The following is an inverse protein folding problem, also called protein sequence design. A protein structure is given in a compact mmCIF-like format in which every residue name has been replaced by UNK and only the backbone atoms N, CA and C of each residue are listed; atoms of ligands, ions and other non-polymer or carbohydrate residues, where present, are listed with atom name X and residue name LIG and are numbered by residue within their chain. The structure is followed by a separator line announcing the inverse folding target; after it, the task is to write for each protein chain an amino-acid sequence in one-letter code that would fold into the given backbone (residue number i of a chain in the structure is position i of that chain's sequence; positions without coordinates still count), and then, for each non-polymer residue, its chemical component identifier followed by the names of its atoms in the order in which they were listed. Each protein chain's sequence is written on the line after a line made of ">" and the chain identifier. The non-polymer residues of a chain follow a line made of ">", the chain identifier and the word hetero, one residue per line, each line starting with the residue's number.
data_IF_242367895429
#
_entry.id   IF_242367895429
#
_cell.length_a   1.000
_cell.length_b   1.000
_cell.length_c   1.000
_cell.angle_alpha   90.00
_cell.angle_beta   90.00
_cell.angle_gamma   90.00
#
_symmetry.space_group_name_H-M   'P 1'
#
loop_
_entity.id
_entity.type
_entity.pdbx_description
1 polymer ?
#
# COMPACT_ATOMS: atom_id res chain seq x y z
N UNK A 1 -25.33 6.70 -2.60
CA UNK A 1 -25.73 5.40 -1.94
C UNK A 1 -24.18 5.15 -1.65
N UNK A 2 -22.75 6.06 -1.10
CA UNK A 2 -21.69 5.23 -0.99
C UNK A 2 -20.49 7.05 -0.55
N UNK A 3 -20.87 7.32 0.33
CA UNK A 3 -19.71 8.25 0.99
C UNK A 3 -19.03 7.87 1.51
N UNK A 4 -17.82 7.03 0.93
CA UNK A 4 -17.16 6.15 1.60
C UNK A 4 -16.31 7.18 1.92
N UNK A 5 -16.84 7.13 3.76
CA UNK A 5 -16.21 8.32 4.59
C UNK A 5 -14.52 7.93 4.33
N UNK A 6 -13.91 9.06 3.92
CA UNK A 6 -12.56 9.59 3.57
C UNK A 6 -11.90 9.47 4.72
N UNK A 7 -11.23 8.44 5.65
CA UNK A 7 -10.17 8.50 6.72
C UNK A 7 -9.08 9.37 6.11
N UNK A 8 -8.63 9.99 6.96
CA UNK A 8 -7.48 11.04 6.66
C UNK A 8 -6.06 9.97 6.67
N UNK A 9 -5.33 10.11 5.84
CA UNK A 9 -4.07 9.36 5.02
C UNK A 9 -3.20 9.41 7.06
N UNK A 10 -3.55 10.38 7.77
CA UNK A 10 -3.13 10.33 8.93
C UNK A 10 -4.12 9.37 10.04
N UNK A 11 -4.99 9.38 9.73
CA UNK A 11 -5.46 8.46 10.89
C UNK A 11 -5.67 6.61 10.01
N UNK A 12 -5.20 6.90 8.86
CA UNK A 12 -5.37 5.25 7.92
C UNK A 12 -3.65 4.55 8.60
N UNK A 13 -2.53 5.65 8.70
CA UNK A 13 -1.60 5.48 9.33
C UNK A 13 -1.06 5.18 10.75
N UNK A 14 -2.63 5.88 11.61
CA UNK A 14 -2.41 5.85 12.94
C UNK A 14 -3.15 4.23 13.50
N UNK A 15 -3.81 4.00 12.57
CA UNK A 15 -4.77 2.60 12.37
C UNK A 15 -3.97 1.45 12.19
N UNK A 16 -2.99 1.41 11.29
CA UNK A 16 -1.81 0.71 11.10
C UNK A 16 -1.00 0.47 12.20
N UNK A 17 -0.58 1.47 12.54
CA UNK A 17 0.18 1.48 13.98
C UNK A 17 -0.38 0.81 15.02
N UNK A 18 -1.06 0.66 15.15
CA UNK A 18 -1.67 0.42 16.13
C UNK A 18 -2.55 -1.20 16.42
N UNK A 19 -2.31 -1.59 15.60
CA UNK A 19 -2.28 -2.76 14.60
C UNK A 19 -1.36 -3.38 13.85
N UNK A 20 -0.02 -2.84 14.40
CA UNK A 20 0.92 -3.28 13.84
C UNK A 20 1.52 -4.49 13.88
N UNK A 21 1.41 -4.97 15.04
CA UNK A 21 1.72 -6.81 15.35
C UNK A 21 0.87 -7.87 15.11
N UNK A 22 -0.33 -7.77 14.61
CA UNK A 22 -1.03 -8.37 13.43
C UNK A 22 -0.74 -7.99 12.24
N UNK A 23 -0.06 -7.03 11.30
CA UNK A 23 -0.17 -6.90 10.04
C UNK A 23 1.17 -6.73 9.62
N UNK A 24 2.41 -6.94 10.37
CA UNK A 24 3.70 -7.14 9.45
C UNK A 24 4.29 -7.85 10.53
N UNK A 25 5.44 -8.42 9.96
CA UNK A 25 6.11 -9.87 10.86
C UNK A 25 7.66 -9.23 11.45
N UNK A 26 7.68 -7.78 10.79
CA UNK A 26 9.12 -6.93 11.23
C UNK A 26 8.99 -6.57 12.56
N UNK A 27 9.88 -6.03 13.61
CA UNK A 27 9.61 -5.27 15.01
C UNK A 27 9.99 -3.67 14.55
N UNK A 28 10.48 -3.70 12.92
CA UNK A 28 10.19 -2.19 12.71
C UNK A 28 10.08 -2.01 11.86
N UNK A 29 9.19 -1.33 10.90
CA UNK A 29 8.90 -0.85 9.57
C UNK A 29 8.49 0.41 9.07
N UNK A 30 9.26 0.79 8.56
CA UNK A 30 9.17 2.88 8.24
C UNK A 30 8.13 2.63 7.59
N UNK A 31 6.86 3.62 7.26
CA UNK A 31 5.95 3.75 6.72
C UNK A 31 6.51 5.12 5.48
N UNK A 32 6.64 4.80 4.55
CA UNK A 32 7.26 6.03 3.44
C UNK A 32 5.95 7.05 2.90
N UNK A 33 5.92 8.22 3.16
CA UNK A 33 5.37 9.16 2.80
C UNK A 33 5.47 9.32 1.14
N UNK A 34 4.75 9.92 0.20
CA UNK A 34 4.51 10.40 -0.97
C UNK A 34 5.94 10.83 -1.46
N UNK A 35 6.41 11.35 -1.39
CA UNK A 35 7.83 12.41 -1.42
C UNK A 35 9.10 11.10 -1.33
N UNK A 36 9.35 10.15 -0.29
CA UNK A 36 10.11 8.95 -0.25
C UNK A 36 9.25 7.69 -0.96
N UNK A 37 8.63 7.52 -1.58
CA UNK A 37 7.98 6.85 -2.81
C UNK A 37 8.23 7.07 -3.66
N UNK A 38 8.40 8.46 -4.39
CA UNK A 38 8.46 8.72 -5.49
C UNK A 38 10.44 9.05 -5.43
N UNK A 39 10.77 8.89 -4.22
CA UNK A 39 12.22 8.73 -4.51
C UNK A 39 12.59 7.59 -4.43
N UNK A 40 12.08 6.72 -4.02
CA UNK A 40 12.41 4.74 -4.00
C UNK A 40 11.84 4.86 -5.22
N UNK A 41 10.89 5.26 -6.00
CA UNK A 41 10.65 5.17 -7.69
C UNK A 41 12.01 5.38 -8.79
N UNK A 42 12.47 6.74 -8.51
CA UNK A 42 13.46 7.17 -9.18
C UNK A 42 14.90 6.36 -9.26
N UNK A 43 14.80 6.36 -7.83
CA UNK A 43 15.92 5.26 -7.51
C UNK A 43 15.82 3.88 -8.45
N UNK A 44 14.93 3.36 -8.51
CA UNK A 44 14.31 1.59 -9.07
C UNK A 44 14.74 1.97 -10.95
N UNK A 45 13.84 3.32 -10.75
CA UNK A 45 14.07 3.06 -12.57
C UNK A 45 15.57 4.01 -12.74
N UNK A 46 16.47 4.65 -12.31
CA UNK A 46 17.86 4.57 -12.24
C UNK A 46 19.15 3.51 -12.18
N UNK A 47 18.43 3.03 -11.22
CA UNK A 47 19.45 1.44 -10.99
C UNK A 47 18.71 0.24 -12.37
N UNK A 48 17.82 0.25 -12.98
CA UNK A 48 17.07 -0.25 -14.50
C UNK A 48 17.82 0.50 -15.23
N UNK A 49 18.16 1.50 -15.69
CA UNK A 49 18.83 2.23 -16.42
C UNK A 49 20.27 1.73 -16.26
N UNK A 50 20.85 1.82 -15.35
CA UNK A 50 22.57 1.24 -14.85
C UNK A 50 22.26 0.27 -15.81
N UNK A 51 21.50 -1.06 -15.36
CA UNK A 51 21.65 -2.05 -15.85
C UNK A 51 21.26 -2.31 -17.39
N UNK A 52 20.71 -1.76 -18.01
CA UNK A 52 20.02 -1.56 -19.59
C UNK A 52 21.06 -0.94 -20.55
N UNK A 53 21.28 -0.18 -20.17
CA UNK A 53 22.03 1.24 -20.54
C UNK A 53 23.42 1.68 -20.26
N UNK A 54 23.74 1.35 -18.69
CA UNK A 54 24.86 1.34 -18.11
C UNK A 54 24.91 2.40 -17.16
N UNK A 55 24.06 3.20 -17.61
CA UNK A 55 23.52 4.83 -16.74
C UNK A 55 22.88 4.83 -15.52
N UNK A 56 23.40 5.45 -14.43
CA UNK A 56 22.33 5.56 -13.42
C UNK A 56 22.49 6.84 -13.04
N UNK A 57 20.83 7.24 -14.10
CA UNK A 57 20.14 8.25 -14.37
C UNK A 57 18.39 7.99 -14.72
N UNK A 58 18.00 8.97 -14.79
CA UNK A 58 16.78 8.85 -15.23
C UNK A 58 15.85 10.70 -15.33
N UNK A 59 15.15 10.98 -16.41
CA UNK A 59 14.48 12.16 -16.52
C UNK A 59 13.24 12.38 -15.25
N UNK A 60 12.96 13.17 -14.69
CA UNK A 60 12.01 13.27 -13.97
C UNK A 60 10.81 13.63 -14.60
N UNK A 61 10.39 13.70 -16.23
CA UNK A 61 9.33 12.70 -16.96
C UNK A 61 9.05 11.71 -16.84
N UNK A 62 9.86 10.91 -17.24
CA UNK A 62 9.91 9.58 -16.88
C UNK A 62 9.41 9.47 -15.54
N UNK A 63 10.13 9.69 -14.99
CA UNK A 63 9.62 9.46 -13.39
C UNK A 63 8.12 9.75 -12.97
N UNK A 64 7.79 10.87 -13.38
CA UNK A 64 6.61 11.23 -12.82
C UNK A 64 5.24 10.77 -14.23
N UNK A 65 6.15 10.07 -15.81
CA UNK A 65 5.13 9.12 -16.51
C UNK A 65 4.64 7.67 -15.81
N UNK A 66 5.55 7.49 -15.07
CA UNK A 66 5.98 5.90 -14.37
C UNK A 66 5.05 5.90 -12.87
N UNK A 67 5.45 7.04 -12.42
CA UNK A 67 4.59 7.41 -11.03
C UNK A 67 2.78 7.22 -11.79
N UNK A 68 2.64 8.10 -12.31
CA UNK A 68 1.39 8.11 -12.82
C UNK A 68 0.80 6.47 -13.20
N UNK A 69 1.51 5.77 -13.65
CA UNK A 69 1.20 4.09 -13.84
C UNK A 69 1.13 3.79 -12.94
N UNK A 70 1.93 3.51 -12.09
CA UNK A 70 2.30 2.72 -10.71
C UNK A 70 1.47 3.04 -9.76
N UNK A 71 1.12 4.02 -9.51
CA UNK A 71 -0.30 4.41 -8.95
C UNK A 71 -1.53 3.56 -9.22
N UNK A 72 -2.00 3.96 -10.40
CA UNK A 72 -2.74 3.35 -11.20
C UNK A 72 -2.92 1.52 -11.02
N UNK A 73 -2.09 1.19 -11.33
CA UNK A 73 -1.31 -0.37 -11.25
C UNK A 73 -2.14 -0.69 -9.62
N UNK A 74 -1.04 -0.11 -8.82
CA UNK A 74 -0.88 -0.46 -7.64
C UNK A 74 -2.35 -0.35 -6.57
N UNK A 75 -3.05 0.68 -7.26
CA UNK A 75 -4.93 0.80 -6.69
C UNK A 75 -5.62 -0.15 -7.35
N UNK A 76 -5.62 -0.65 -8.42
CA UNK A 76 -6.12 -1.33 -9.45
C UNK A 76 -7.26 -0.34 -9.68
N UNK A 77 -6.73 0.92 -10.25
CA UNK A 77 -7.31 1.89 -11.06
C UNK A 77 -7.33 1.64 -12.49
N UNK A 78 -8.56 2.13 -13.68
CA UNK A 78 -8.86 1.81 -15.05
C UNK A 78 -7.49 3.19 -15.19
N UNK A 79 -6.59 1.67 -16.19
CA UNK A 79 -5.35 2.35 -17.09
C UNK A 79 -6.14 3.31 -18.34
N UNK A 80 -6.33 4.16 -18.31
CA UNK A 80 -6.75 4.53 -19.78
C UNK A 80 -5.82 5.67 -20.53
N UNK A 81 -5.63 4.99 -21.86
CA UNK A 81 -4.42 6.10 -22.57
C UNK A 81 -3.09 6.50 -21.94
N UNK A 82 -2.41 5.28 -21.19
CA UNK A 82 -1.17 5.55 -21.06
C UNK A 82 -0.06 5.12 -21.97
N UNK A 83 1.08 5.16 -22.31
CA UNK A 83 1.86 4.62 -23.15
C UNK A 83 2.76 3.74 -22.48
N UNK A 84 3.08 2.91 -23.19
CA UNK A 84 3.66 1.48 -22.46
C UNK A 84 5.15 1.95 -21.59
N UNK A 85 5.27 1.63 -20.77
CA UNK A 85 6.63 1.94 -20.18
C UNK A 85 7.34 1.06 -20.29
N UNK A 86 8.90 1.26 -20.68
CA UNK A 86 9.75 -0.04 -21.24
C UNK A 86 10.32 0.00 -20.01
N UNK A 87 10.63 -1.46 -19.91
CA UNK A 87 10.82 -2.12 -18.55
C UNK A 87 10.22 -2.69 -17.31
N UNK A 88 8.75 -2.21 -17.62
CA UNK A 88 7.86 -1.89 -16.28
C UNK A 88 8.02 -2.67 -15.09
N UNK A 89 8.33 -4.21 -15.81
CA UNK A 89 7.96 -5.39 -14.50
C UNK A 89 9.72 -5.44 -14.01
N UNK A 90 10.39 -4.51 -14.10
CA UNK A 90 11.95 -4.65 -13.85
C UNK A 90 12.00 -3.28 -12.42
N UNK A 91 11.65 -2.41 -13.25
CA UNK A 91 11.46 -1.28 -12.42
C UNK A 91 10.83 -1.97 -11.03
N UNK A 92 9.24 -2.32 -11.47
CA UNK A 92 8.12 -2.88 -10.05
C UNK A 92 9.03 -3.70 -9.53
N UNK A 93 9.68 -4.67 -9.85
CA UNK A 93 10.37 -5.23 -8.99
C UNK A 93 11.38 -4.73 -8.02
N UNK A 94 12.67 -4.16 -8.84
CA UNK A 94 13.43 -3.02 -8.21
C UNK A 94 13.05 -2.17 -6.85
N UNK A 95 11.42 -1.94 -7.29
CA UNK A 95 11.09 -0.93 -6.10
C UNK A 95 10.57 -1.78 -5.28
N UNK A 96 9.81 -2.56 -5.09
CA UNK A 96 9.52 -3.91 -4.45
C UNK A 96 10.61 -4.25 -3.22
N UNK A 97 11.66 -4.78 -4.25
CA UNK A 97 12.98 -5.24 -3.17
C UNK A 97 13.29 -4.02 -2.70
N UNK A 98 13.42 -2.86 -3.49
CA UNK A 98 13.91 -1.75 -1.91
C UNK A 98 13.06 -1.85 -1.02
N UNK A 99 11.82 -1.38 -1.40
CA UNK A 99 10.90 -1.43 0.03
C UNK A 99 11.13 -2.75 1.22
N UNK A 100 11.53 -3.87 0.56
CA UNK A 100 11.37 -5.02 1.79
C UNK A 100 13.17 -5.07 2.15
N UNK A 101 14.27 -4.65 1.34
CA UNK A 101 15.18 -4.55 1.58
C UNK A 101 15.45 -3.21 3.06
N UNK A 102 14.64 -2.49 3.07
CA UNK A 102 14.79 -1.49 3.92
C UNK A 102 13.76 -1.32 4.90
N UNK A 103 12.92 -2.50 4.98
CA UNK A 103 12.00 -2.59 5.86
C UNK A 103 10.93 -1.47 5.90
N UNK A 104 10.50 -0.89 4.92
CA UNK A 104 9.67 0.13 4.48
C UNK A 104 8.31 -0.55 3.85
N UNK A 105 7.30 0.36 4.05
CA UNK A 105 6.18 0.23 3.49
C UNK A 105 5.60 1.06 2.84
N UNK A 106 5.01 1.34 1.86
CA UNK A 106 4.31 2.89 0.85
C UNK A 106 3.29 2.95 1.43
N UNK A 107 2.21 4.08 1.21
CA UNK A 107 0.88 4.37 1.36
C UNK A 107 0.04 3.44 1.32
N UNK A 108 0.05 2.88 -0.30
CA UNK A 108 -0.98 2.08 -0.80
C UNK A 108 -0.66 0.55 -0.07
N UNK A 109 0.58 -0.23 0.55
CA UNK A 109 0.67 -1.45 0.77
C UNK A 109 0.40 -1.34 2.47
N UNK A 110 -0.34 -0.20 2.86
CA UNK A 110 -0.79 0.30 4.23
C UNK A 110 -2.13 0.62 4.05
N UNK A 111 -3.06 0.99 3.14
CA UNK A 111 -3.89 1.48 3.11
C UNK A 111 -4.66 -0.66 2.36
N UNK A 112 -4.19 -1.43 1.62
CA UNK A 112 -4.15 -2.54 1.69
C UNK A 112 -4.40 -3.41 2.82
N UNK A 113 -3.50 -3.44 3.48
CA UNK A 113 -2.96 -3.89 4.74
C UNK A 113 -4.90 -3.21 5.72
N UNK A 114 -4.34 -1.98 5.86
CA UNK A 114 -5.80 -1.73 6.85
C UNK A 114 -7.26 -2.06 6.34
N UNK A 115 -7.19 -1.87 5.04
CA UNK A 115 -8.67 -2.36 4.32
C UNK A 115 -8.77 -3.78 4.56
N UNK A 116 -8.01 -4.80 4.77
CA UNK A 116 -7.93 -6.48 5.14
C UNK A 116 -8.51 -6.10 6.49
N UNK A 117 -7.64 -5.64 7.28
CA UNK A 117 -8.55 -6.04 8.62
C UNK A 117 -9.70 -5.36 9.10
N UNK A 118 -10.20 -3.98 8.76
CA UNK A 118 -11.91 -3.39 8.08
C UNK A 118 -12.82 -4.69 7.96
N UNK A 119 -12.47 -5.34 6.66
CA UNK A 119 -13.32 -6.32 6.00
C UNK A 119 -13.49 -7.64 7.30
N UNK A 120 -12.00 -7.82 8.12
CA UNK A 120 -11.66 -8.98 9.30
C UNK A 120 -12.66 -8.75 10.51
N UNK A 121 -13.01 -7.33 10.63
CA UNK A 121 -13.72 -7.19 12.07
C UNK A 121 -15.05 -7.11 11.84
N UNK A 122 -15.31 -6.71 10.24
CA UNK A 122 -17.35 -7.01 9.77
C UNK A 122 -17.50 -8.60 9.70
N UNK A 123 -16.79 -8.85 9.26
CA UNK A 123 -17.03 -10.39 9.15
C UNK A 123 -17.18 -11.16 10.37
N UNK A 124 -16.25 -10.82 11.35
CA UNK A 124 -16.14 -11.23 12.28
C UNK A 124 -17.59 -10.66 13.46
N UNK A 125 -18.27 -9.59 12.93
CA UNK A 125 -19.40 -8.85 14.00
C UNK A 125 -20.45 -9.59 13.37
N UNK A 126 -20.35 -10.36 12.34
CA UNK A 126 -21.59 -10.76 12.01
C UNK A 126 -21.70 -12.44 11.92
N UNK A 127 -20.90 -12.85 12.44
CA UNK A 127 -20.55 -14.40 13.12
C UNK A 127 -20.96 -14.34 14.91
N UNK A 128 -21.29 -13.80 15.33
CA UNK A 128 -21.59 -13.72 16.84
C UNK A 128 -22.85 -13.82 16.86
N UNK A 129 -23.24 -15.39 17.88
CA UNK A 129 -24.44 -15.37 17.59
C UNK A 129 -24.69 -15.34 19.53
N UNK A 130 -25.61 -13.84 19.64
CA UNK A 130 -25.92 -13.01 20.72
C UNK A 130 -26.94 -14.14 21.67
N UNK A 131 -26.66 -15.30 22.11
CA UNK A 131 -27.26 -15.92 23.30
C UNK A 131 -27.22 -15.10 24.37
N UNK A 132 -29.03 -14.54 23.90
CA UNK A 132 -29.52 -14.09 25.13
C UNK A 132 -29.85 -15.00 26.43
N UNK A 133 -29.34 -15.15 27.73
CA UNK A 133 -29.41 -15.85 28.70
C UNK A 133 -30.03 -14.93 29.22
N UNK A 134 -31.57 -15.76 29.03
CA UNK A 134 -32.85 -14.79 29.32
C UNK A 134 -32.88 -15.94 31.04
N UNK A 135 -32.44 -15.28 32.09
CA UNK A 135 -33.09 -15.21 33.49
C UNK A 135 -34.25 -15.07 33.43
N UNK A 136 -35.01 -16.35 33.69
CA UNK A 136 -36.40 -16.25 34.41
C UNK A 136 -36.25 -16.37 36.00
N UNK A 137 -36.44 -15.07 36.70
CA UNK A 137 -36.93 -15.11 37.99
C UNK A 137 -38.48 -15.30 37.95
N UNK A 138 -38.64 -16.82 39.00
CA UNK A 138 -39.52 -17.58 39.01
C UNK A 138 -40.03 -17.05 40.47
N UNK A 139 -40.97 -16.97 40.79
CA UNK A 139 -41.65 -15.47 41.79
C UNK A 139 -41.38 -16.52 43.31
#
# INVERSE_FOLDING_TARGET
>A
MAELNQKSILDMIKEFRRNWHTLCNSERTTVCGADSMLLALQLSMAENNKQHSGEFTVSLSDVLLTWKYFLHEKLNLPVENMEVIDHYEDIRRTYDDFLKNSNMLDLIDVYKKCSVLISSYENNANISPVKKVSRKIDP
#
